data_IF_130896279892
#
_entry.id   IF_130896279892
#
_cell.length_a   1.000
_cell.length_b   1.000
_cell.length_c   1.000
_cell.angle_alpha   90.00
_cell.angle_beta   90.00
_cell.angle_gamma   90.00
#
_symmetry.space_group_name_H-M   'P 1'
#
loop_
_entity.id
_entity.type
_entity.pdbx_description
1 polymer ?
#
# COMPACT_ATOMS: atom_id res chain seq x y z
N UNK A 1 -33.08 -15.48 -27.58
CA UNK A 1 -31.84 -15.49 -26.72
C UNK A 1 -31.63 -14.37 -26.38
N UNK A 2 -31.51 -14.54 -24.73
CA UNK A 2 -31.16 -13.51 -23.93
C UNK A 2 -30.19 -13.11 -23.12
N UNK A 3 -29.89 -11.65 -23.32
CA UNK A 3 -28.16 -11.22 -22.39
C UNK A 3 -28.04 -11.88 -21.21
N UNK A 4 -26.54 -12.68 -20.85
CA UNK A 4 -26.52 -13.39 -19.51
C UNK A 4 -25.63 -11.66 -18.47
N UNK A 5 -25.58 -10.55 -19.57
CA UNK A 5 -25.27 -9.18 -18.67
C UNK A 5 -26.92 -8.68 -17.94
N UNK A 6 -27.78 -8.42 -18.89
CA UNK A 6 -28.54 -7.48 -18.66
C UNK A 6 -30.18 -8.41 -18.86
N UNK A 7 -30.01 -9.36 -19.32
CA UNK A 7 -31.50 -10.22 -19.34
C UNK A 7 -31.88 -9.73 -20.79
N UNK A 8 -32.18 -8.80 -21.49
CA UNK A 8 -33.12 -8.56 -22.46
C UNK A 8 -32.56 -9.53 -23.68
N UNK A 9 -33.80 -9.64 -24.99
CA UNK A 9 -33.34 -10.17 -25.63
C UNK A 9 -31.92 -9.93 -26.92
N UNK A 10 -31.41 -10.74 -27.03
CA UNK A 10 -30.82 -10.53 -28.03
C UNK A 10 -30.83 -10.07 -29.54
N UNK A 11 -30.86 -9.65 -30.52
CA UNK A 11 -30.82 -9.75 -32.07
C UNK A 11 -29.20 -9.16 -32.57
N UNK A 12 -28.68 -10.02 -32.87
CA UNK A 12 -27.26 -9.90 -33.52
C UNK A 12 -25.94 -10.45 -33.06
N UNK A 13 -25.15 -9.50 -33.31
CA UNK A 13 -23.88 -10.42 -32.30
C UNK A 13 -23.52 -9.74 -31.31
N UNK A 14 -24.27 -8.42 -30.67
CA UNK A 14 -24.00 -7.69 -29.66
C UNK A 14 -25.13 -7.17 -29.19
N UNK A 15 -25.49 -6.97 -27.93
CA UNK A 15 -26.90 -7.07 -27.30
C UNK A 15 -26.77 -5.25 -27.08
N UNK A 16 -28.02 -5.21 -27.80
CA UNK A 16 -28.53 -3.84 -27.92
C UNK A 16 -28.95 -2.79 -26.96
N UNK A 17 -28.75 -3.52 -25.52
CA UNK A 17 -28.76 -2.94 -24.38
C UNK A 17 -27.80 -2.27 -23.77
N UNK A 18 -26.81 -3.72 -23.39
CA UNK A 18 -25.85 -3.14 -22.64
C UNK A 18 -24.19 -3.37 -23.41
N UNK A 19 -24.00 -3.91 -25.13
CA UNK A 19 -22.88 -3.84 -25.75
C UNK A 19 -22.26 -5.18 -25.00
N UNK A 20 -23.07 -5.63 -24.64
CA UNK A 20 -22.19 -6.87 -24.39
C UNK A 20 -21.68 -7.71 -25.90
N UNK A 21 -20.68 -8.55 -26.05
CA UNK A 21 -20.91 -9.35 -27.37
C UNK A 21 -21.57 -10.63 -27.06
N UNK A 22 -22.06 -11.53 -28.09
CA UNK A 22 -22.80 -12.52 -28.17
C UNK A 22 -21.72 -13.97 -27.91
N UNK A 23 -21.95 -14.29 -26.55
CA UNK A 23 -20.87 -15.58 -26.28
C UNK A 23 -21.21 -16.74 -26.98
N UNK A 24 -20.44 -16.99 -28.12
CA UNK A 24 -20.21 -18.05 -28.66
C UNK A 24 -20.21 -19.20 -27.92
N UNK A 25 -21.00 -19.91 -27.40
CA UNK A 25 -20.89 -21.54 -26.87
C UNK A 25 -19.61 -22.33 -28.04
N UNK A 26 -18.55 -22.58 -27.32
CA UNK A 26 -17.28 -23.36 -27.96
C UNK A 26 -17.40 -24.16 -26.87
N UNK A 27 -18.05 -25.36 -27.06
CA UNK A 27 -17.87 -26.84 -26.20
C UNK A 27 -16.16 -26.56 -25.99
N UNK A 28 -15.75 -26.29 -24.92
CA UNK A 28 -14.59 -26.98 -23.99
C UNK A 28 -14.83 -26.15 -22.77
N UNK A 29 -16.28 -26.46 -22.47
CA UNK A 29 -16.67 -26.18 -20.87
C UNK A 29 -16.50 -27.21 -20.07
N UNK A 30 -15.57 -27.79 -19.77
CA UNK A 30 -14.91 -28.54 -18.24
C UNK A 30 -15.05 -27.41 -16.86
N UNK A 31 -16.59 -26.96 -16.73
CA UNK A 31 -17.14 -26.27 -15.35
C UNK A 31 -16.23 -25.89 -14.29
N UNK A 32 -15.65 -24.57 -14.79
CA UNK A 32 -15.18 -23.53 -13.71
C UNK A 32 -16.75 -23.93 -13.22
N UNK A 33 -17.50 -24.66 -12.09
CA UNK A 33 -18.53 -23.87 -10.94
C UNK A 33 -19.11 -25.20 -10.26
N UNK A 34 -17.80 -25.46 -9.26
CA UNK A 34 -18.42 -25.19 -7.58
C UNK A 34 -17.02 -24.93 -7.26
N UNK A 35 -16.98 -23.63 -6.22
CA UNK A 35 -15.49 -23.36 -5.61
C UNK A 35 -15.16 -24.10 -4.64
N UNK A 36 -13.74 -24.34 -5.01
CA UNK A 36 -12.69 -24.79 -4.41
C UNK A 36 -12.48 -24.99 -2.63
N UNK A 37 -14.02 -25.53 -2.16
CA UNK A 37 -13.80 -25.71 -0.44
C UNK A 37 -12.86 -26.84 -0.10
N UNK A 38 -12.63 -27.70 -0.59
CA UNK A 38 -12.21 -29.19 -0.32
C UNK A 38 -11.35 -29.48 -1.49
N UNK A 39 -9.88 -29.65 -1.34
CA UNK A 39 -8.78 -30.28 -1.95
C UNK A 39 -8.62 -31.35 -1.56
N UNK A 40 -8.36 -32.68 -2.57
CA UNK A 40 -7.97 -34.13 -2.15
C UNK A 40 -6.52 -34.01 -1.97
N UNK A 41 -6.08 -34.16 -0.89
CA UNK A 41 -4.31 -34.20 -1.29
C UNK A 41 -3.93 -35.75 -0.46
N UNK A 42 -3.47 -36.97 -0.77
CA UNK A 42 -2.38 -38.17 -0.28
C UNK A 42 -4.31 -39.00 -0.32
N UNK A 43 -5.50 -38.80 -0.79
CA UNK A 43 -6.28 -39.31 -0.34
C UNK A 43 -7.46 -38.77 0.57
N UNK A 44 -7.03 -37.54 1.53
CA UNK A 44 -7.59 -36.72 2.11
C UNK A 44 -8.25 -36.06 1.53
N UNK A 45 -9.72 -35.42 1.98
CA UNK A 45 -10.20 -34.32 1.90
C UNK A 45 -9.85 -33.42 2.76
N UNK A 46 -9.40 -32.42 2.33
CA UNK A 46 -9.04 -31.13 3.31
C UNK A 46 -10.09 -29.57 2.84
N UNK A 47 -11.16 -29.20 3.93
CA UNK A 47 -11.71 -27.95 3.64
C UNK A 47 -10.76 -27.11 4.22
N UNK A 48 -10.13 -26.22 2.69
CA UNK A 48 -9.02 -25.12 3.02
C UNK A 48 -10.04 -24.00 3.51
N UNK A 49 -11.34 -23.33 3.44
CA UNK A 49 -11.81 -22.67 3.98
C UNK A 49 -11.95 -22.61 5.39
N UNK A 50 -12.38 -23.60 5.93
CA UNK A 50 -12.20 -24.22 7.55
C UNK A 50 -11.31 -23.44 8.19
N UNK A 51 -10.03 -24.12 7.51
CA UNK A 51 -8.68 -23.51 7.58
C UNK A 51 -8.59 -22.43 7.75
N UNK A 52 -8.69 -22.02 6.82
CA UNK A 52 -8.52 -20.04 6.93
C UNK A 52 -9.38 -19.85 7.80
N UNK A 53 -10.64 -20.04 8.08
CA UNK A 53 -11.26 -19.12 9.18
C UNK A 53 -11.02 -19.51 11.02
N UNK A 54 -10.53 -21.10 11.18
CA UNK A 54 -10.35 -21.26 12.40
C UNK A 54 -9.08 -20.53 12.71
N UNK A 55 -8.07 -20.57 11.94
CA UNK A 55 -6.82 -20.29 12.03
C UNK A 55 -6.69 -18.51 12.20
N UNK A 56 -7.69 -18.02 11.03
CA UNK A 56 -7.27 -16.12 11.07
C UNK A 56 -5.96 -16.30 10.18
N UNK A 57 -5.37 -14.82 11.14
CA UNK A 57 -4.35 -14.51 11.03
C UNK A 57 -3.00 -15.29 11.26
N UNK A 58 -3.35 -16.68 11.89
CA UNK A 58 -2.26 -17.56 12.20
C UNK A 58 -1.53 -18.58 11.06
N UNK A 59 -1.04 -18.10 10.35
CA UNK A 59 -0.76 -18.29 8.99
C UNK A 59 0.38 -19.73 9.10
N UNK A 60 0.93 -19.52 9.94
CA UNK A 60 2.16 -20.57 10.44
C UNK A 60 1.63 -21.97 11.09
N UNK A 61 0.40 -21.59 11.74
CA UNK A 61 -0.01 -22.45 12.17
C UNK A 61 -1.27 -23.75 11.97
N UNK A 62 -1.77 -22.30 10.21
CA UNK A 62 -2.81 -23.50 9.47
C UNK A 62 -1.59 -24.48 8.58
N UNK A 63 -0.45 -24.01 8.08
CA UNK A 63 0.31 -24.83 7.53
C UNK A 63 0.85 -25.91 8.42
N UNK A 64 1.22 -25.80 9.78
CA UNK A 64 1.58 -26.71 10.29
C UNK A 64 0.81 -27.95 10.58
N UNK A 65 -0.76 -27.47 10.63
CA UNK A 65 -2.04 -28.38 10.77
C UNK A 65 -2.27 -29.09 9.71
N UNK A 66 -2.26 -28.23 8.01
CA UNK A 66 -2.25 -28.85 7.19
C UNK A 66 -1.23 -30.19 6.76
N UNK A 67 0.02 -29.58 7.62
CA UNK A 67 1.05 -30.56 7.04
C UNK A 67 0.93 -32.31 7.71
N UNK A 68 0.37 -31.80 9.24
CA UNK A 68 0.20 -32.89 10.22
C UNK A 68 -1.11 -33.97 9.53
N UNK A 69 -1.71 -33.12 8.96
CA UNK A 69 -3.45 -33.95 8.48
C UNK A 69 -2.70 -34.58 6.95
N UNK A 70 -1.96 -34.04 6.36
CA UNK A 70 -1.48 -34.33 4.65
C UNK A 70 -0.25 -34.82 4.23
N UNK A 71 0.77 -34.77 5.65
CA UNK A 71 2.00 -35.60 5.43
C UNK A 71 2.71 -34.73 4.18
N UNK A 72 2.39 -33.65 3.80
CA UNK A 72 2.65 -32.67 2.54
C UNK A 72 4.21 -32.32 2.95
N UNK A 73 4.80 -31.97 2.38
CA UNK A 73 6.30 -30.72 2.10
C UNK A 73 5.93 -29.95 2.84
N UNK A 74 6.81 -28.94 3.66
CA UNK A 74 6.82 -27.81 4.09
C UNK A 74 6.23 -26.75 3.14
N UNK A 75 7.07 -26.78 2.17
CA UNK A 75 6.94 -25.66 0.70
C UNK A 75 5.67 -25.48 -0.05
N UNK A 76 5.41 -27.29 -0.24
CA UNK A 76 3.88 -27.78 -0.85
C UNK A 76 2.75 -27.05 0.28
N UNK A 77 2.71 -27.76 1.26
CA UNK A 77 1.76 -27.17 2.50
C UNK A 77 1.61 -25.80 2.36
N UNK A 78 2.70 -25.31 2.38
CA UNK A 78 3.05 -23.84 2.22
C UNK A 78 2.28 -22.62 0.99
N UNK A 79 2.59 -23.12 0.12
CA UNK A 79 1.55 -22.71 -1.05
C UNK A 79 0.35 -23.06 -1.44
N UNK A 80 0.02 -23.68 -0.95
CA UNK A 80 -1.78 -24.59 -0.78
C UNK A 80 -2.17 -23.57 0.50
N UNK A 81 -1.87 -23.23 1.41
CA UNK A 81 -2.31 -22.63 2.31
C UNK A 81 -2.15 -21.12 1.67
N UNK A 82 -1.15 -20.64 1.47
CA UNK A 82 -0.84 -18.91 0.47
C UNK A 82 -2.01 -18.65 -0.04
N UNK A 83 -2.66 -19.53 -1.60
CA UNK A 83 -3.34 -19.59 -1.98
C UNK A 83 -4.70 -19.73 -1.59
N UNK A 84 -5.19 -20.73 -0.53
CA UNK A 84 -6.43 -20.52 0.11
C UNK A 84 -6.65 -19.13 1.12
N UNK A 85 -4.94 -18.60 1.78
CA UNK A 85 -5.48 -17.41 2.26
C UNK A 85 -5.56 -16.22 1.11
N UNK A 86 -4.82 -16.30 0.15
CA UNK A 86 -5.77 -15.14 -0.86
C UNK A 86 -6.61 -15.25 -1.06
N UNK A 87 -7.62 -16.51 -1.23
CA UNK A 87 -9.13 -16.69 -1.47
C UNK A 87 -9.55 -15.86 -0.38
N UNK A 88 -9.11 -16.59 0.99
CA UNK A 88 -10.29 -16.26 1.82
C UNK A 88 -10.33 -15.31 2.94
N UNK A 89 -9.09 -15.12 3.04
CA UNK A 89 -8.44 -14.20 4.26
C UNK A 89 -9.16 -13.08 4.63
N UNK A 90 -9.24 -12.59 5.69
CA UNK A 90 -10.07 -11.29 6.00
C UNK A 90 -8.92 -10.51 5.89
N UNK A 91 -9.98 -9.41 4.62
CA UNK A 91 -8.53 -8.33 3.71
C UNK A 91 -8.59 -7.14 4.70
N UNK A 92 -7.33 -7.57 5.70
CA UNK A 92 -6.81 -6.96 6.46
C UNK A 92 -5.54 -6.63 6.71
N UNK A 93 -4.61 -6.59 5.60
CA UNK A 93 -3.27 -6.48 5.56
C UNK A 93 -2.97 -6.03 4.57
N UNK A 94 -3.00 -4.54 3.64
CA UNK A 94 -1.83 -3.74 3.93
C UNK A 94 -0.57 -3.84 3.28
N UNK A 95 -0.96 -3.75 1.88
CA UNK A 95 0.92 -3.70 0.98
C UNK A 95 1.76 -2.74 1.61
N UNK A 96 2.43 -3.73 2.28
CA UNK A 96 3.71 -2.97 2.42
C UNK A 96 4.43 -2.68 0.68
N UNK A 97 4.18 -1.36 0.36
CA UNK A 97 4.40 -1.03 -0.74
C UNK A 97 5.84 -0.46 -0.22
N UNK A 98 6.73 -1.33 -0.99
CA UNK A 98 8.18 -0.99 -0.67
C UNK A 98 7.79 0.43 -1.54
N UNK A 99 8.34 1.75 -0.65
CA UNK A 99 8.30 3.50 -1.44
C UNK A 99 9.07 3.34 -2.15
N UNK A 100 9.59 2.58 -3.48
CA UNK A 100 10.00 2.86 -4.64
C UNK A 100 9.39 4.09 -5.11
N UNK A 101 9.72 5.29 -4.98
CA UNK A 101 9.10 6.38 -5.87
C UNK A 101 9.75 5.89 -7.60
N UNK A 102 8.97 5.72 -8.68
CA UNK A 102 9.99 5.76 -9.53
C UNK A 102 10.58 7.06 -9.74
N UNK A 103 11.56 6.21 -10.89
CA UNK A 103 12.46 7.99 -10.91
C UNK A 103 11.97 8.68 -11.98
N UNK A 104 10.53 8.59 -12.28
CA UNK A 104 10.32 9.52 -13.59
C UNK A 104 9.31 10.55 -12.81
N UNK A 105 8.34 9.95 -11.33
CA UNK A 105 7.59 10.56 -10.54
C UNK A 105 8.67 12.32 -9.91
N UNK A 106 9.99 11.27 -9.52
CA UNK A 106 10.91 12.60 -9.11
C UNK A 106 11.23 13.53 -10.58
N UNK A 107 11.07 12.93 -11.47
CA UNK A 107 11.67 14.07 -12.64
C UNK A 107 10.21 15.07 -12.94
N UNK A 108 9.12 14.83 -12.95
CA UNK A 108 8.00 15.05 -13.08
C UNK A 108 7.85 16.54 -11.46
N UNK A 109 8.07 16.15 -10.74
CA UNK A 109 7.98 17.10 -9.59
C UNK A 109 9.29 17.88 -9.69
N UNK A 110 10.66 17.82 -10.14
CA UNK A 110 11.34 18.71 -10.75
C UNK A 110 10.85 19.64 -11.51
N UNK A 111 10.46 19.06 -12.57
CA UNK A 111 10.04 20.07 -13.62
C UNK A 111 8.85 20.69 -12.96
N UNK A 112 8.10 20.21 -12.58
CA UNK A 112 6.89 21.27 -11.51
C UNK A 112 7.11 21.89 -10.59
N UNK A 113 7.83 21.91 -10.16
CA UNK A 113 8.39 22.51 -9.07
C UNK A 113 8.34 22.42 -6.99
N UNK A 114 7.62 21.09 -7.52
CA UNK A 114 7.45 20.34 -6.67
C UNK A 114 7.64 19.91 -4.93
N UNK A 115 7.92 20.91 -4.13
CA UNK A 115 8.30 20.51 -3.39
C UNK A 115 8.78 19.20 -2.55
N UNK A 116 9.65 18.12 -2.15
CA UNK A 116 9.51 17.01 -1.54
C UNK A 116 10.75 16.59 -0.50
N UNK A 117 9.99 15.87 0.31
CA UNK A 117 11.12 15.45 1.04
C UNK A 117 12.04 14.64 0.62
N UNK A 118 13.60 14.53 0.77
CA UNK A 118 14.94 13.94 0.23
C UNK A 118 14.79 12.68 0.54
N UNK A 119 14.91 12.14 1.55
CA UNK A 119 14.32 10.89 1.84
C UNK A 119 13.60 10.17 1.20
N UNK A 120 12.01 10.27 1.53
CA UNK A 120 11.52 9.45 1.17
C UNK A 120 9.64 10.39 0.17
N UNK A 121 10.40 10.73 -0.29
CA UNK A 121 10.18 11.98 -1.72
C UNK A 121 8.20 12.53 -1.41
N UNK A 122 7.84 12.17 -0.32
CA UNK A 122 6.47 12.85 -0.12
C UNK A 122 6.59 14.30 -0.38
N UNK A 123 5.31 14.40 -1.00
CA UNK A 123 5.12 16.43 -0.57
C UNK A 123 4.75 16.94 0.81
N UNK A 124 4.59 16.06 2.05
CA UNK A 124 3.29 16.46 3.34
C UNK A 124 4.87 16.85 4.06
N UNK A 125 5.26 18.35 3.76
CA UNK A 125 5.86 19.11 4.24
C UNK A 125 5.56 20.12 5.38
N UNK A 126 5.88 20.41 6.63
CA UNK A 126 5.82 21.75 6.91
C UNK A 126 6.60 22.26 7.18
N UNK A 127 6.51 23.77 6.77
CA UNK A 127 7.94 25.06 6.84
C UNK A 127 7.31 25.71 8.23
N UNK A 128 8.51 25.87 9.33
CA UNK A 128 8.27 27.12 10.35
C UNK A 128 9.72 27.30 10.13
N UNK A 129 9.12 28.88 10.55
CA UNK A 129 10.19 29.71 10.60
C UNK A 129 11.14 29.26 11.76
N UNK A 130 12.52 29.69 11.93
CA UNK A 130 13.23 29.70 13.26
C UNK A 130 12.78 31.26 13.78
N UNK A 131 11.86 31.16 15.17
CA UNK A 131 11.33 32.58 15.62
C UNK A 131 12.83 33.25 16.25
N UNK A 132 12.77 34.57 16.62
CA UNK A 132 13.57 35.35 17.65
C UNK A 132 13.75 34.71 18.61
N UNK A 133 15.24 34.31 18.43
CA UNK A 133 15.76 33.41 19.88
C UNK A 133 15.65 34.87 21.30
N UNK A 134 14.63 34.70 21.75
CA UNK A 134 14.70 35.96 22.72
C UNK A 134 16.04 35.91 23.95
N UNK A 135 16.13 34.38 24.27
CA UNK A 135 17.76 33.88 25.45
C UNK A 135 18.61 34.42 24.09
N UNK A 136 19.08 34.26 22.79
CA UNK A 136 19.98 34.95 22.05
C UNK A 136 20.18 36.78 22.33
N UNK A 137 18.83 37.65 22.28
CA UNK A 137 18.87 38.65 22.34
C UNK A 137 19.02 39.20 23.93
N UNK A 138 18.65 38.26 24.67
CA UNK A 138 19.21 38.81 26.41
C UNK A 138 20.94 38.97 26.84
N UNK A 139 21.17 37.51 26.03
CA UNK A 139 23.04 37.13 26.02
C UNK A 139 23.52 38.51 24.98
N UNK A 140 23.12 38.91 24.17
CA UNK A 140 23.51 40.22 23.20
C UNK A 140 23.58 41.37 24.34
N UNK A 141 22.37 41.50 24.52
CA UNK A 141 22.40 42.67 25.11
C UNK A 141 23.26 42.72 26.61
N UNK A 142 23.29 41.38 27.28
CA UNK A 142 24.26 41.75 28.29
C UNK A 142 25.62 41.90 28.14
N UNK A 143 26.09 41.37 26.75
CA UNK A 143 27.47 41.56 26.14
C UNK A 143 28.27 42.94 26.07
N UNK A 144 26.84 42.98 24.95
CA UNK A 144 26.97 44.62 23.77
C UNK A 144 25.94 45.78 24.35
N UNK A 145 25.17 45.59 25.18
CA UNK A 145 24.34 46.56 25.28
C UNK A 145 23.22 46.45 24.57
N UNK A 146 22.43 48.24 24.74
CA UNK A 146 21.10 48.06 23.37
C UNK A 146 21.26 47.28 22.02
N UNK A 147 22.75 47.74 21.23
CA UNK A 147 23.19 47.00 19.70
C UNK A 147 22.86 45.52 20.25
N UNK A 148 23.33 44.98 21.12
CA UNK A 148 22.95 43.29 21.18
C UNK A 148 21.88 42.68 20.89
N UNK A 149 20.58 43.36 20.73
CA UNK A 149 19.14 43.09 20.88
C UNK A 149 18.91 43.09 18.92
N UNK A 150 19.82 43.98 18.36
CA UNK A 150 19.77 43.73 16.94
C UNK A 150 20.82 42.43 16.83
N UNK A 151 21.44 41.76 17.17
CA UNK A 151 22.08 40.88 16.95
C UNK A 151 21.36 39.79 16.80
N UNK A 152 20.56 39.71 17.85
CA UNK A 152 19.36 38.13 18.17
C UNK A 152 18.60 37.99 16.57
N UNK A 153 18.75 39.04 15.49
CA UNK A 153 18.23 38.73 14.14
C UNK A 153 19.19 37.61 12.89
N UNK A 154 20.76 37.44 13.68
CA UNK A 154 21.21 37.12 13.08
C UNK A 154 20.87 35.28 12.58
N UNK A 155 20.18 35.04 11.73
CA UNK A 155 19.39 34.05 11.41
C UNK A 155 18.28 33.56 11.60
N UNK A 156 17.29 34.55 11.84
CA UNK A 156 15.77 34.39 12.16
C UNK A 156 15.13 33.82 10.75
N UNK A 157 15.84 33.90 9.39
CA UNK A 157 15.76 34.15 8.34
C UNK A 157 15.59 32.56 7.98
N UNK A 158 16.02 31.60 8.42
CA UNK A 158 16.55 29.97 8.14
C UNK A 158 14.25 29.46 8.60
N UNK A 159 14.01 29.10 7.18
CA UNK A 159 13.30 28.07 7.18
C UNK A 159 13.29 26.35 7.48
N UNK A 160 12.77 25.85 8.23
CA UNK A 160 13.16 24.53 8.67
C UNK A 160 11.94 24.02 7.96
N UNK A 161 12.29 23.37 7.08
CA UNK A 161 10.94 22.02 6.70
C UNK A 161 11.43 20.91 6.97
N UNK A 162 10.08 20.17 7.74
CA UNK A 162 10.34 18.75 8.16
C UNK A 162 9.37 18.19 7.22
N UNK A 163 9.28 17.17 6.86
CA UNK A 163 8.96 16.07 6.79
C UNK A 163 7.70 15.02 7.36
N UNK A 164 6.47 15.55 7.09
CA UNK A 164 5.46 14.93 8.34
C UNK A 164 4.83 13.09 8.16
N UNK A 165 5.62 12.73 6.68
CA UNK A 165 5.58 11.04 6.37
C UNK A 165 7.07 10.63 7.36
N UNK A 166 8.00 10.68 7.31
CA UNK A 166 9.03 10.64 7.98
C UNK A 166 10.03 10.95 8.81
N UNK A 167 9.35 12.11 9.23
CA UNK A 167 10.58 13.10 10.53
C UNK A 167 11.63 13.90 9.97
N UNK A 168 12.27 13.64 8.53
CA UNK A 168 13.24 14.40 8.53
C UNK A 168 13.26 15.95 8.29
N UNK A 169 14.18 16.34 8.42
CA UNK A 169 14.54 18.02 8.64
C UNK A 169 15.60 18.22 8.10
N UNK A 170 15.23 19.62 7.20
CA UNK A 170 15.96 19.72 6.45
C UNK A 170 15.65 21.75 6.26
N UNK A 171 16.49 21.88 5.84
CA UNK A 171 16.59 23.81 5.58
C UNK A 171 16.72 24.21 4.37
N UNK A 172 15.42 25.03 3.94
CA UNK A 172 15.15 25.56 2.72
C UNK A 172 16.39 26.59 1.79
N UNK A 173 16.87 26.53 0.81
CA UNK A 173 17.42 27.33 -0.28
C UNK A 173 18.84 26.22 0.05
N UNK A 174 19.36 25.52 0.76
CA UNK A 174 20.21 24.81 0.68
C UNK A 174 19.90 23.38 -0.38
N UNK A 175 19.70 24.02 -1.55
CA UNK A 175 20.81 22.28 -1.94
C UNK A 175 21.97 21.62 -1.77
#
# INVERSE_FOLDING_TARGET
MFCSNCGKEITGNFCSNCGAPREAQNSNKHTGDTATKTVNINGIEVDLQSIVETYGRRKAEAIKHLKDITGLGIRQAKSVIDDAYEKFAPTTANKKGKHQVPKERIKQMDKEGIAYCPKCYSQSLTAHKKGFGIGKAIVGASLFGAIGLAAGNIGAKKVRVTCLKCGHQFWAGKK
#
